data_IF_593824349004
#
_entry.id   IF_593824349004
#
_cell.length_a   1.000
_cell.length_b   1.000
_cell.length_c   1.000
_cell.angle_alpha   90.00
_cell.angle_beta   90.00
_cell.angle_gamma   90.00
#
_symmetry.space_group_name_H-M   'P 1'
#
loop_
_entity.id
_entity.type
_entity.pdbx_description
1 polymer ?
#
# COMPACT_ATOMS: atom_id res chain seq x y z
N UNK A 1 47.25 -12.59 41.84
CA UNK A 1 47.11 -12.48 40.09
C UNK A 1 45.65 -11.24 40.24
N UNK A 2 45.62 -10.18 39.52
CA UNK A 2 44.74 -9.07 39.29
C UNK A 2 43.11 -9.95 38.91
N UNK A 3 42.36 -9.70 39.05
CA UNK A 3 40.58 -10.20 38.93
C UNK A 3 40.30 -9.59 37.52
N UNK A 4 40.61 -8.42 36.76
CA UNK A 4 40.89 -8.60 35.22
C UNK A 4 41.47 -9.15 34.42
N UNK A 5 42.12 -9.89 34.96
CA UNK A 5 42.98 -11.37 33.83
C UNK A 5 42.29 -12.25 34.01
N UNK A 6 40.84 -12.50 34.80
CA UNK A 6 40.12 -13.87 34.39
C UNK A 6 39.06 -13.79 33.94
N UNK A 7 38.78 -12.71 33.53
CA UNK A 7 36.78 -12.53 32.97
C UNK A 7 37.81 -11.86 31.41
N UNK A 8 37.63 -12.52 30.76
CA UNK A 8 38.18 -12.77 29.53
C UNK A 8 36.51 -12.81 28.45
N UNK A 9 35.58 -12.84 29.25
CA UNK A 9 34.31 -13.12 28.30
C UNK A 9 33.49 -11.22 28.55
N UNK A 10 33.99 -10.01 29.26
CA UNK A 10 32.93 -9.12 29.78
C UNK A 10 34.17 -8.11 29.00
N UNK A 11 33.06 -7.35 28.54
CA UNK A 11 33.80 -6.71 27.76
C UNK A 11 33.57 -5.18 28.05
N UNK A 12 33.14 -4.73 29.34
CA UNK A 12 33.36 -3.68 29.99
C UNK A 12 34.38 -3.87 30.98
N UNK A 13 34.91 -4.87 31.09
CA UNK A 13 35.82 -4.90 32.71
C UNK A 13 37.52 -5.00 31.68
N UNK A 14 37.07 -4.97 30.27
CA UNK A 14 38.80 -4.74 29.24
C UNK A 14 39.36 -3.84 29.54
N UNK A 15 40.15 -3.78 30.19
CA UNK A 15 41.24 -2.40 30.19
C UNK A 15 41.97 -2.21 29.20
N UNK A 16 41.79 -1.12 28.43
CA UNK A 16 42.67 -0.49 27.12
C UNK A 16 44.38 -0.56 27.38
N UNK A 17 45.48 -0.73 26.62
CA UNK A 17 46.61 -0.74 26.91
C UNK A 17 46.98 0.55 25.85
N UNK A 18 48.14 1.39 26.39
CA UNK A 18 48.27 2.41 25.82
C UNK A 18 49.17 2.13 24.57
N UNK A 19 49.11 2.52 23.46
CA UNK A 19 49.48 1.88 22.48
C UNK A 19 49.77 0.36 21.48
N UNK A 20 48.55 -0.38 22.29
CA UNK A 20 48.31 -1.58 21.78
C UNK A 20 47.00 -1.42 20.82
N UNK A 21 46.74 -2.48 20.03
CA UNK A 21 45.15 -2.65 19.74
C UNK A 21 44.29 -3.32 20.71
N UNK A 22 43.08 -3.13 21.15
CA UNK A 22 41.85 -3.54 21.31
C UNK A 22 42.04 -4.97 21.68
N UNK A 23 42.35 -6.02 22.79
CA UNK A 23 42.02 -7.54 22.31
C UNK A 23 40.87 -8.13 22.17
N UNK A 24 40.67 -8.66 21.51
CA UNK A 24 39.48 -9.24 20.99
C UNK A 24 38.95 -9.94 22.04
N UNK A 25 37.69 -10.14 22.94
CA UNK A 25 37.16 -11.18 23.74
C UNK A 25 36.62 -12.26 23.42
N UNK A 26 36.58 -12.08 21.50
CA UNK A 26 35.78 -13.12 21.08
C UNK A 26 36.91 -14.25 20.75
N UNK A 27 36.85 -15.65 20.90
CA UNK A 27 37.82 -16.50 20.33
C UNK A 27 37.25 -17.01 18.76
N UNK A 28 38.36 -16.03 18.57
CA UNK A 28 38.54 -16.29 16.37
C UNK A 28 39.35 -17.73 16.00
N UNK A 29 38.78 -17.99 15.56
CA UNK A 29 39.54 -19.76 15.25
C UNK A 29 41.09 -18.73 14.19
N UNK A 30 42.38 -19.73 14.54
CA UNK A 30 42.99 -19.07 13.81
C UNK A 30 43.90 -19.40 12.63
N UNK A 31 42.92 -20.35 11.84
CA UNK A 31 42.78 -20.68 10.68
C UNK A 31 41.65 -20.08 9.62
N UNK A 32 41.27 -19.04 10.01
CA UNK A 32 40.12 -18.36 9.22
C UNK A 32 40.62 -17.23 8.39
N UNK A 33 40.62 -16.84 7.59
CA UNK A 33 40.68 -16.32 6.75
C UNK A 33 39.52 -14.90 6.92
N UNK A 34 39.52 -13.60 7.34
CA UNK A 34 39.00 -12.71 7.11
C UNK A 34 37.91 -12.62 5.75
N UNK A 35 37.10 -11.79 5.57
CA UNK A 35 36.66 -11.32 4.48
C UNK A 35 36.25 -12.12 3.57
N UNK A 36 35.26 -11.71 2.30
CA UNK A 36 34.30 -12.53 1.51
C UNK A 36 35.56 -12.93 0.45
N UNK A 37 35.77 -14.48 0.28
CA UNK A 37 36.88 -15.45 -0.24
C UNK A 37 36.21 -14.20 -1.97
N UNK A 38 37.39 -14.17 -2.91
CA UNK A 38 37.06 -13.56 -4.40
C UNK A 38 36.64 -14.89 -4.94
N UNK A 39 35.30 -14.95 -5.33
CA UNK A 39 34.98 -16.28 -6.27
C UNK A 39 35.45 -15.82 -7.57
N UNK A 40 36.21 -16.24 -8.31
CA UNK A 40 36.83 -16.23 -9.34
C UNK A 40 35.66 -16.77 -10.51
N UNK A 41 35.21 -16.15 -11.47
CA UNK A 41 34.49 -16.89 -12.76
C UNK A 41 35.09 -17.80 -12.97
N UNK A 42 34.45 -18.86 -13.34
CA UNK A 42 35.31 -20.40 -14.27
C UNK A 42 35.72 -19.88 -15.76
N UNK A 43 35.16 -18.76 -16.29
CA UNK A 43 35.47 -18.97 -17.24
C UNK A 43 36.25 -17.47 -17.55
N UNK A 44 37.35 -17.66 -18.18
CA UNK A 44 38.49 -16.90 -18.90
C UNK A 44 38.11 -15.91 -19.65
N UNK A 45 38.61 -14.20 -20.13
CA UNK A 45 38.17 -13.66 -20.88
C UNK A 45 38.60 -14.00 -22.29
N UNK A 46 39.27 -15.09 -22.34
CA UNK A 46 39.47 -15.62 -23.77
C UNK A 46 37.73 -16.27 -24.38
N UNK A 47 37.68 -17.20 -23.15
CA UNK A 47 36.38 -17.83 -23.45
C UNK A 47 35.24 -16.96 -23.60
N UNK A 48 35.08 -15.72 -22.77
CA UNK A 48 34.00 -14.74 -22.96
C UNK A 48 34.19 -14.02 -24.29
N UNK A 49 35.68 -13.63 -24.70
CA UNK A 49 35.59 -13.02 -25.98
C UNK A 49 35.20 -13.73 -27.24
N UNK A 50 35.57 -14.86 -27.48
CA UNK A 50 35.36 -16.29 -28.26
C UNK A 50 33.63 -16.53 -28.35
N UNK A 51 33.16 -16.24 -27.34
CA UNK A 51 31.85 -17.14 -27.45
C UNK A 51 30.70 -15.81 -27.51
N UNK A 52 30.23 -16.17 -28.54
CA UNK A 52 28.87 -14.93 -28.67
C UNK A 52 27.77 -15.56 -27.99
N UNK A 53 27.10 -15.03 -26.39
CA UNK A 53 26.62 -15.93 -25.89
C UNK A 53 25.07 -15.34 -26.28
N UNK A 54 23.97 -15.86 -27.04
CA UNK A 54 22.64 -15.28 -26.84
C UNK A 54 21.74 -15.07 -25.72
N UNK A 55 21.33 -14.10 -25.63
CA UNK A 55 20.32 -13.95 -24.30
C UNK A 55 19.76 -15.41 -24.54
N UNK A 56 19.30 -15.97 -23.31
CA UNK A 56 18.59 -16.83 -23.03
C UNK A 56 17.47 -16.09 -21.93
N UNK A 57 16.60 -15.96 -23.16
CA UNK A 57 14.56 -15.31 -22.20
C UNK A 57 14.47 -15.86 -21.18
N UNK A 58 14.77 -14.97 -19.77
CA UNK A 58 14.43 -15.02 -18.59
C UNK A 58 13.47 -16.07 -18.52
N UNK A 59 13.07 -16.72 -18.13
CA UNK A 59 11.98 -17.81 -17.75
C UNK A 59 11.00 -16.87 -17.13
N UNK A 60 9.86 -16.55 -17.24
CA UNK A 60 8.22 -16.24 -16.36
C UNK A 60 8.30 -16.33 -15.20
N UNK A 61 9.03 -16.00 -14.22
CA UNK A 61 8.57 -16.02 -13.24
C UNK A 61 7.17 -15.80 -12.82
N UNK A 62 6.25 -17.20 -11.73
CA UNK A 62 5.38 -17.51 -12.03
C UNK A 62 4.55 -16.33 -10.89
N UNK A 63 3.48 -16.40 -11.22
CA UNK A 63 2.83 -15.18 -10.51
C UNK A 63 2.73 -15.38 -8.65
N UNK A 64 2.72 -14.33 -7.92
CA UNK A 64 3.19 -14.43 -6.30
C UNK A 64 1.91 -14.97 -6.08
N UNK A 65 1.79 -15.60 -4.92
CA UNK A 65 1.17 -16.39 -4.23
C UNK A 65 -0.07 -15.18 -3.53
N UNK A 66 -1.26 -15.80 -3.62
CA UNK A 66 -2.61 -15.22 -3.17
C UNK A 66 -3.19 -15.49 -1.76
N UNK A 67 -2.27 -14.77 -0.87
CA UNK A 67 -2.29 -15.18 0.25
C UNK A 67 -4.02 -14.90 1.17
N UNK A 68 -4.70 -14.30 0.45
CA UNK A 68 -6.32 -13.88 0.81
C UNK A 68 -7.09 -14.67 0.30
N UNK A 69 -7.01 -15.30 -1.08
CA UNK A 69 -7.54 -16.72 -1.20
C UNK A 69 -6.96 -17.76 -0.66
N UNK A 70 -5.48 -18.29 -0.11
CA UNK A 70 -5.40 -18.90 0.89
C UNK A 70 -6.13 -19.24 2.16
N UNK A 71 -6.12 -18.37 2.70
CA UNK A 71 -6.51 -17.80 4.32
C UNK A 71 -8.08 -18.16 3.60
N UNK A 72 -8.71 -17.94 2.86
CA UNK A 72 -10.30 -18.16 2.71
C UNK A 72 -10.28 -19.51 2.47
N UNK A 73 -9.46 -20.09 1.91
CA UNK A 73 -9.71 -21.40 1.64
C UNK A 73 -9.39 -22.69 3.16
N UNK A 74 -8.32 -22.08 3.93
CA UNK A 74 -8.10 -22.59 5.28
C UNK A 74 -9.43 -22.38 5.61
N UNK A 75 -9.81 -20.90 6.18
CA UNK A 75 -11.53 -20.91 6.64
C UNK A 75 -12.45 -21.84 6.67
N UNK A 76 -12.68 -22.07 5.12
CA UNK A 76 -13.60 -23.23 4.21
C UNK A 76 -12.93 -24.71 5.33
N UNK A 77 -12.19 -24.53 5.21
CA UNK A 77 -11.45 -25.98 5.51
C UNK A 77 -11.60 -26.47 6.88
N UNK A 78 -12.17 -24.90 7.71
CA UNK A 78 -12.02 -24.88 9.44
C UNK A 78 -11.13 -25.11 10.25
N UNK A 79 -10.00 -24.44 9.28
CA UNK A 79 -8.46 -24.37 10.24
C UNK A 79 -8.34 -23.38 11.21
N UNK A 80 -8.18 -23.27 12.31
CA UNK A 80 -8.51 -21.60 13.03
C UNK A 80 -7.10 -21.47 13.46
N UNK A 81 -6.01 -22.51 13.90
CA UNK A 81 -4.61 -22.05 13.91
C UNK A 81 -3.75 -21.95 13.38
N UNK A 82 -2.82 -20.87 14.08
CA UNK A 82 -1.77 -20.09 12.78
C UNK A 82 -0.94 -21.54 12.43
N UNK A 83 -0.43 -22.26 13.58
CA UNK A 83 0.70 -23.53 12.55
C UNK A 83 -0.10 -24.50 11.41
N UNK A 84 -1.70 -24.42 11.44
CA UNK A 84 -2.26 -24.90 10.45
C UNK A 84 -2.85 -24.16 9.30
N UNK A 85 -2.60 -22.74 9.61
CA UNK A 85 -2.68 -21.75 8.23
C UNK A 85 -1.06 -22.02 7.52
N UNK A 86 -0.18 -22.21 7.90
CA UNK A 86 1.49 -22.11 7.76
C UNK A 86 1.45 -23.35 6.81
N UNK A 87 0.88 -25.02 7.76
CA UNK A 87 0.83 -26.04 6.91
C UNK A 87 0.46 -26.01 6.00
N UNK A 88 -0.74 -25.20 6.16
CA UNK A 88 -1.82 -25.16 4.65
C UNK A 88 -1.25 -24.29 3.34
N UNK A 89 -0.66 -23.52 3.86
CA UNK A 89 0.08 -22.41 2.62
C UNK A 89 1.14 -23.32 1.84
N UNK A 90 1.57 -24.30 2.94
CA UNK A 90 2.67 -24.79 2.39
C UNK A 90 2.38 -25.67 1.79
N UNK A 91 1.55 -26.66 1.72
CA UNK A 91 0.92 -27.29 1.19
C UNK A 91 -0.22 -27.32 -0.23
N UNK A 92 -0.87 -26.50 0.08
CA UNK A 92 -1.56 -25.63 -1.32
C UNK A 92 -0.93 -24.54 -1.88
N UNK A 93 -0.84 -24.57 -3.21
CA UNK A 93 -0.68 -23.53 -3.90
C UNK A 93 -1.85 -22.84 -4.08
N UNK A 94 -2.23 -21.57 -4.23
CA UNK A 94 -2.95 -20.42 -5.51
C UNK A 94 -2.48 -19.10 -5.33
N UNK A 95 -2.28 -18.65 -7.07
CA UNK A 95 -1.75 -17.66 -7.04
C UNK A 95 -2.33 -16.67 -7.38
N UNK A 96 -2.05 -15.38 -7.64
CA UNK A 96 -2.81 -14.26 -8.21
C UNK A 96 -3.37 -14.51 -9.59
N UNK A 97 -4.53 -14.21 -10.07
CA UNK A 97 -4.49 -13.84 -11.91
C UNK A 97 -3.94 -12.81 -12.23
N UNK A 98 -2.84 -12.72 -12.87
CA UNK A 98 -2.33 -11.48 -13.23
C UNK A 98 -2.85 -11.21 -14.67
N UNK A 99 -3.93 -10.36 -15.17
CA UNK A 99 -4.07 -10.36 -16.47
C UNK A 99 -2.86 -9.85 -17.20
N UNK A 100 -2.32 -10.68 -18.19
CA UNK A 100 -1.20 -10.78 -18.76
C UNK A 100 -1.93 -9.85 -20.22
N UNK A 101 -1.50 -9.27 -20.60
CA UNK A 101 -1.34 -8.46 -21.94
C UNK A 101 -1.38 -9.35 -22.92
N UNK A 102 -2.29 -9.33 -24.16
CA UNK A 102 -2.46 -10.67 -24.86
C UNK A 102 -0.91 -9.91 -25.79
N UNK A 103 0.40 -10.94 -25.89
CA UNK A 103 1.07 -10.99 -26.28
C UNK A 103 0.85 -10.64 -27.70
N UNK A 104 -0.34 -11.19 -28.85
CA UNK A 104 -0.77 -10.78 -30.35
C UNK A 104 -1.88 -9.30 -30.03
N UNK A 105 -0.99 -8.37 -30.52
CA UNK A 105 -1.94 -6.67 -30.67
C UNK A 105 -1.92 -7.85 -32.07
N UNK A 106 -3.60 -8.00 -32.19
CA UNK A 106 -3.92 -8.28 -33.29
C UNK A 106 -3.51 -6.89 -34.29
N UNK A 107 -2.92 -6.62 -35.11
CA UNK A 107 -2.76 -5.48 -36.37
C UNK A 107 -4.02 -5.74 -37.57
N UNK A 108 -4.94 -5.03 -36.53
CA UNK A 108 -6.11 -4.76 -37.54
C UNK A 108 -6.07 -3.34 -38.41
N UNK A 109 -4.74 -3.60 -39.59
CA UNK A 109 -5.04 -2.66 -40.77
C UNK A 109 -5.83 -2.68 -41.12
N UNK A 110 -7.04 -1.10 -41.37
CA UNK A 110 -7.69 -1.11 -41.96
C UNK A 110 -7.84 -1.50 -43.42
N UNK A 111 -9.32 -1.88 -43.90
CA UNK A 111 -9.35 -1.68 -45.12
C UNK A 111 -8.68 -0.68 -46.39
N UNK A 112 -7.93 -1.12 -47.58
CA UNK A 112 -7.80 -0.07 -48.63
C UNK A 112 -8.56 1.14 -48.31
N UNK A 113 -10.23 1.24 -48.52
CA UNK A 113 -10.80 1.78 -48.89
C UNK A 113 -11.32 2.77 -47.51
N UNK A 114 -10.63 2.51 -46.34
CA UNK A 114 -10.67 2.85 -45.10
C UNK A 114 -9.78 4.53 -45.53
N UNK A 115 -11.14 5.49 -44.85
CA UNK A 115 -10.53 6.62 -44.61
C UNK A 115 -9.92 7.40 -42.92
N UNK A 116 -8.77 7.51 -42.62
CA UNK A 116 -8.00 7.85 -42.09
C UNK A 116 -8.91 9.61 -41.67
N UNK A 117 -9.28 9.44 -39.97
CA UNK A 117 -9.90 10.58 -39.63
C UNK A 117 -11.02 10.08 -38.60
N UNK A 118 -11.59 11.78 -38.21
CA UNK A 118 -13.02 11.55 -37.62
C UNK A 118 -14.19 12.16 -38.49
N UNK A 119 -14.73 11.02 -38.45
CA UNK A 119 -15.93 11.42 -39.38
C UNK A 119 -16.82 12.51 -39.15
N UNK A 120 -17.22 13.43 -40.19
CA UNK A 120 -18.58 14.58 -39.64
C UNK A 120 -19.53 13.84 -39.02
N UNK A 121 -20.01 14.33 -37.59
CA UNK A 121 -21.06 13.66 -36.66
C UNK A 121 -22.15 13.92 -37.93
N UNK A 122 -23.29 13.11 -38.57
CA UNK A 122 -24.07 13.54 -38.78
C UNK A 122 -25.15 14.47 -38.01
N UNK A 123 -25.53 15.94 -38.37
CA UNK A 123 -26.31 16.83 -38.16
C UNK A 123 -27.24 16.15 -37.08
N UNK A 124 -27.92 16.22 -36.03
CA UNK A 124 -28.99 16.01 -34.78
C UNK A 124 -30.06 16.92 -35.57
N UNK A 125 -31.12 15.64 -36.04
CA UNK A 125 -32.09 15.57 -37.02
C UNK A 125 -32.91 17.15 -36.78
N UNK A 126 -33.40 17.60 -37.51
CA UNK A 126 -33.66 19.15 -37.57
C UNK A 126 -35.19 18.82 -36.53
N UNK A 127 -36.33 17.34 -37.49
CA UNK A 127 -37.10 17.13 -36.88
C UNK A 127 -37.27 17.05 -34.87
N UNK A 128 -36.74 16.45 -34.62
CA UNK A 128 -36.54 15.92 -33.71
C UNK A 128 -36.01 16.98 -32.79
N UNK A 129 -35.19 17.96 -32.84
CA UNK A 129 -34.81 19.39 -32.44
C UNK A 129 -36.44 20.39 -32.23
N UNK A 130 -37.21 20.80 -33.45
CA UNK A 130 -38.09 21.33 -33.35
C UNK A 130 -39.59 20.66 -32.01
N UNK A 131 -39.33 19.23 -32.39
CA UNK A 131 -40.50 18.43 -31.94
C UNK A 131 -39.92 18.40 -30.11
N UNK A 132 -38.87 19.20 -29.52
CA UNK A 132 -38.28 19.13 -28.37
C UNK A 132 -38.11 17.33 -28.04
N UNK A 133 -37.58 16.58 -28.97
CA UNK A 133 -37.58 14.88 -28.66
C UNK A 133 -36.46 15.04 -27.65
N UNK A 134 -35.05 15.58 -28.14
CA UNK A 134 -34.17 15.75 -27.07
C UNK A 134 -34.13 15.81 -25.50
N UNK A 135 -35.00 17.08 -25.20
CA UNK A 135 -35.09 17.81 -24.14
C UNK A 135 -36.10 16.49 -23.11
N UNK A 136 -36.82 15.77 -23.51
CA UNK A 136 -37.99 14.57 -22.97
C UNK A 136 -37.28 13.13 -22.89
N UNK A 137 -35.72 13.12 -23.77
CA UNK A 137 -35.20 11.75 -23.62
C UNK A 137 -34.04 12.69 -22.93
N UNK A 138 -33.44 13.28 -22.22
CA UNK A 138 -33.01 14.13 -21.13
C UNK A 138 -33.18 13.98 -20.02
N UNK A 139 -34.54 14.09 -20.21
CA UNK A 139 -35.31 14.03 -18.83
C UNK A 139 -35.92 12.77 -18.39
N UNK A 140 -35.44 11.98 -19.71
CA UNK A 140 -35.72 10.36 -19.40
C UNK A 140 -34.74 9.57 -18.85
N UNK A 141 -33.41 10.06 -18.94
CA UNK A 141 -31.96 9.75 -18.88
C UNK A 141 -32.00 10.44 -17.43
N UNK A 142 -32.22 11.39 -17.18
CA UNK A 142 -31.55 11.45 -15.82
C UNK A 142 -32.53 11.41 -14.76
N UNK A 143 -34.17 10.94 -15.10
CA UNK A 143 -34.82 10.34 -13.85
C UNK A 143 -33.99 8.87 -13.76
N UNK A 144 -33.94 8.29 -14.64
CA UNK A 144 -33.45 6.30 -14.45
C UNK A 144 -32.08 7.12 -14.05
N UNK A 145 -30.75 7.75 -13.89
CA UNK A 145 -30.28 7.55 -13.15
C UNK A 145 -30.59 8.23 -11.86
N UNK A 146 -31.18 8.82 -11.57
CA UNK A 146 -31.73 9.17 -9.98
C UNK A 146 -32.21 7.70 -9.71
N UNK A 147 -32.93 6.87 -9.81
CA UNK A 147 -33.68 6.21 -9.52
C UNK A 147 -32.71 5.29 -9.53
N UNK A 148 -31.55 4.96 -10.56
CA UNK A 148 -30.64 3.91 -9.97
C UNK A 148 -30.05 4.04 -9.17
N UNK A 149 -29.69 5.31 -8.67
CA UNK A 149 -29.11 6.07 -7.35
C UNK A 149 -29.60 5.82 -6.22
N UNK A 150 -31.04 5.94 -6.26
CA UNK A 150 -31.82 5.71 -5.47
C UNK A 150 -32.21 3.89 -4.81
N UNK A 151 -32.13 3.45 -5.84
CA UNK A 151 -32.26 1.81 -5.68
C UNK A 151 -30.92 1.48 -5.24
N UNK A 152 -29.89 2.10 -5.64
CA UNK A 152 -28.74 1.91 -4.94
C UNK A 152 -28.37 1.86 -3.47
N UNK A 153 -28.98 3.15 -3.28
CA UNK A 153 -29.09 4.11 -1.77
C UNK A 153 -29.61 2.82 -0.89
N UNK A 154 -30.92 2.40 -1.25
CA UNK A 154 -31.94 1.70 -0.45
C UNK A 154 -30.81 -0.09 -0.28
N UNK A 155 -30.21 -0.40 -1.06
CA UNK A 155 -29.82 -1.76 -1.50
C UNK A 155 -28.17 -1.81 -0.31
N UNK A 156 -27.47 -0.50 -0.04
CA UNK A 156 -26.28 -0.33 0.31
C UNK A 156 -27.22 0.13 2.31
N UNK A 157 -28.48 0.54 2.56
CA UNK A 157 -29.06 0.43 3.68
C UNK A 157 -29.56 -0.37 4.19
N UNK A 158 -29.77 -1.81 3.39
CA UNK A 158 -30.05 -3.14 4.03
C UNK A 158 -29.01 -3.94 4.61
N UNK A 159 -27.22 -3.34 4.43
CA UNK A 159 -26.69 -3.98 4.91
C UNK A 159 -26.59 -3.50 6.39
N UNK A 160 -26.56 -4.32 7.29
CA UNK A 160 -26.03 -3.84 8.39
C UNK A 160 -24.66 -2.97 8.80
N UNK A 161 -25.61 -1.62 8.46
CA UNK A 161 -24.43 -0.60 8.75
C UNK A 161 -23.40 -0.66 9.13
N UNK A 162 -21.80 -1.31 8.46
CA UNK A 162 -20.59 -1.43 9.43
C UNK A 162 -20.35 0.52 10.04
N UNK A 163 -21.24 0.86 10.64
CA UNK A 163 -20.79 1.66 11.74
C UNK A 163 -20.20 0.76 12.94
N UNK A 164 -18.77 1.34 12.30
CA UNK A 164 -17.63 0.94 12.98
C UNK A 164 -17.85 1.11 14.54
N UNK A 165 -18.07 0.28 15.08
CA UNK A 165 -18.33 0.12 16.24
C UNK A 165 -17.73 1.25 16.91
N UNK A 166 -17.89 2.90 17.23
CA UNK A 166 -16.70 3.79 17.73
C UNK A 166 -16.02 2.68 18.78
N UNK A 167 -14.31 2.67 19.23
CA UNK A 167 -13.74 2.25 19.89
C UNK A 167 -13.81 3.15 21.25
N UNK A 168 -13.53 2.18 22.18
CA UNK A 168 -13.21 3.56 23.49
C UNK A 168 -12.51 4.45 22.94
N UNK A 169 -11.80 4.20 22.65
CA UNK A 169 -10.98 5.54 21.90
C UNK A 169 -11.13 6.61 20.92
N UNK A 170 -12.22 6.21 19.86
CA UNK A 170 -12.74 6.92 18.90
C UNK A 170 -14.03 8.10 20.25
N UNK A 171 -15.12 7.27 21.05
CA UNK A 171 -15.52 7.77 21.96
C UNK A 171 -15.07 8.73 22.42
N UNK A 172 -13.91 8.58 23.38
CA UNK A 172 -12.75 9.70 24.45
C UNK A 172 -12.75 10.82 23.75
N UNK A 173 -12.26 10.19 22.35
CA UNK A 173 -11.47 11.59 21.46
C UNK A 173 -12.54 12.53 21.16
N UNK A 174 -14.13 11.90 20.81
CA UNK A 174 -15.07 12.83 20.38
C UNK A 174 -15.85 13.71 21.80
N UNK A 175 -15.59 12.93 23.02
CA UNK A 175 -16.14 13.44 24.24
C UNK A 175 -15.63 14.45 24.57
N UNK A 176 -13.53 14.44 24.23
CA UNK A 176 -13.16 15.44 24.54
C UNK A 176 -13.05 16.94 23.41
N UNK A 177 -13.70 16.35 22.29
CA UNK A 177 -13.77 17.58 21.19
C UNK A 177 -15.14 18.44 21.75
N UNK A 178 -15.89 17.64 21.87
CA UNK A 178 -17.63 17.85 22.35
C UNK A 178 -16.96 19.19 23.73
N UNK A 179 -16.37 18.78 24.82
CA UNK A 179 -16.13 18.99 26.04
C UNK A 179 -14.97 20.45 26.13
N UNK A 180 -14.18 20.53 25.03
CA UNK A 180 -13.20 21.31 24.61
C UNK A 180 -13.71 22.90 23.59
N UNK A 181 -15.18 22.29 22.76
CA UNK A 181 -16.04 22.98 22.18
C UNK A 181 -17.24 23.62 23.00
N UNK A 182 -17.55 23.08 24.17
CA UNK A 182 -18.43 23.96 25.03
C UNK A 182 -17.77 24.25 26.40
N UNK A 183 -16.21 24.26 25.99
CA UNK A 183 -15.16 24.95 27.26
C UNK A 183 -15.96 26.65 27.05
N UNK A 184 -16.74 26.83 28.10
CA UNK A 184 -16.94 28.32 28.20
C UNK A 184 -15.44 29.21 27.88
N UNK A 185 -15.33 30.30 27.24
CA UNK A 185 -14.35 31.26 27.49
C UNK A 185 -13.64 31.52 28.67
N UNK A 186 -12.58 30.82 29.34
CA UNK A 186 -11.93 30.99 30.58
C UNK A 186 -11.91 32.49 31.02
N UNK A 187 -11.97 32.62 31.65
CA UNK A 187 -11.91 34.57 31.93
C UNK A 187 -10.47 34.81 31.97
N UNK A 188 -9.67 35.20 31.45
CA UNK A 188 -8.44 35.34 31.13
C UNK A 188 -7.91 36.13 32.23
N UNK A 189 -8.64 36.90 32.91
CA UNK A 189 -8.24 37.67 34.08
C UNK A 189 -9.44 37.29 35.42
N UNK A 190 -8.44 37.18 35.80
CA UNK A 190 -8.97 37.05 37.92
C UNK A 190 -9.40 37.70 37.99
N UNK A 191 -9.49 39.01 37.98
CA UNK A 191 -10.40 40.25 38.21
C UNK A 191 -11.14 40.72 37.83
N UNK A 192 -12.05 40.75 37.98
CA UNK A 192 -13.30 41.28 37.57
C UNK A 192 -13.29 42.81 36.89
N UNK A 193 -12.56 43.37 37.14
CA UNK A 193 -12.35 44.86 36.98
C UNK A 193 -12.23 44.75 34.94
N UNK A 194 -11.46 43.63 34.77
CA UNK A 194 -10.77 43.66 33.45
C UNK A 194 -11.92 42.75 32.36
N UNK A 195 -13.06 42.53 32.62
CA UNK A 195 -14.40 41.71 32.06
C UNK A 195 -14.58 42.75 30.92
N UNK A 196 -14.98 43.76 31.30
CA UNK A 196 -15.64 45.34 30.41
C UNK A 196 -14.41 45.67 29.41
N UNK A 197 -13.43 45.03 29.34
CA UNK A 197 -12.28 45.77 28.73
C UNK A 197 -12.29 45.18 27.39
N UNK A 198 -12.75 46.30 26.81
CA UNK A 198 -11.79 45.39 24.92
C UNK A 198 -10.84 46.02 24.46
N UNK A 199 -10.43 44.70 24.23
CA UNK A 199 -9.19 45.00 23.35
C UNK A 199 -8.53 45.73 22.15
N UNK A 200 -7.91 46.52 22.78
CA UNK A 200 -7.50 47.70 21.76
C UNK A 200 -7.19 47.27 20.54
N UNK A 201 -6.82 46.20 19.87
CA UNK A 201 -6.16 45.59 18.64
C UNK A 201 -6.99 44.84 17.96
N UNK A 202 -6.87 44.70 17.09
CA UNK A 202 -8.01 44.20 15.61
C UNK A 202 -6.92 43.27 15.54
N UNK A 203 -7.23 41.62 15.84
CA UNK A 203 -6.33 40.25 15.40
C UNK A 203 -7.16 40.18 14.19
N UNK A 204 -6.16 40.24 13.32
CA UNK A 204 -7.25 39.54 11.76
C UNK A 204 -6.18 38.01 11.85
N UNK A 205 -7.41 37.31 12.52
CA UNK A 205 -7.70 36.37 12.10
C UNK A 205 -8.63 35.43 11.25
#
# INVERSE_FOLDING_TARGET
MKPWNKNRTNSLLLKDSVGAAKQSIYTIPNDIYFGKAIVHDTEGAQQVTSTWYYHNHSELNPPDRDFTKLNKMCISNKLHDQKQFYLFRKSNDARVFRKRGCSQIEVNLPDENFRYGKPYLPQSPMKNVLSGSYMNEAEQLMDKKYDAISKHKLKQNKRPSTATKHTKASKLAYQSLIKSLNQTQQHQFKLKEFDKVQPKTKTRF
#
